data_IF_485583298030
#
_entry.id   IF_485583298030
#
_cell.length_a   1.000
_cell.length_b   1.000
_cell.length_c   1.000
_cell.angle_alpha   90.00
_cell.angle_beta   90.00
_cell.angle_gamma   90.00
#
_symmetry.space_group_name_H-M   'P 1'
#
loop_
_entity.id
_entity.type
_entity.pdbx_description
1 polymer ?
#
# COMPACT_ATOMS: atom_id res chain seq x y z
N UNK A 1 14.62 0.64 15.83
CA UNK A 1 15.93 1.02 15.58
C UNK A 1 16.60 0.53 16.94
N UNK A 2 17.36 -0.55 16.62
CA UNK A 2 17.81 -1.82 17.91
C UNK A 2 18.59 -0.46 19.16
N UNK A 3 19.61 0.78 18.11
CA UNK A 3 20.14 1.66 18.88
C UNK A 3 19.96 3.39 18.17
N UNK A 4 19.08 3.69 18.67
CA UNK A 4 18.81 5.13 17.89
C UNK A 4 19.80 6.49 18.11
N UNK A 5 19.91 6.62 19.60
CA UNK A 5 20.92 7.19 20.09
C UNK A 5 22.56 7.46 19.26
N UNK A 6 23.15 5.99 18.90
CA UNK A 6 24.17 5.41 18.00
C UNK A 6 24.03 5.89 16.78
N UNK A 7 22.66 6.03 16.32
CA UNK A 7 22.22 6.69 14.88
C UNK A 7 22.44 7.83 14.77
N UNK A 8 21.40 8.68 15.91
CA UNK A 8 21.25 10.62 15.64
C UNK A 8 23.18 10.60 16.11
N UNK A 9 24.17 10.28 16.89
CA UNK A 9 25.53 10.24 16.87
C UNK A 9 26.38 10.51 15.43
N UNK A 10 25.98 9.89 14.79
CA UNK A 10 26.69 9.44 13.24
C UNK A 10 25.62 10.30 11.77
N UNK A 11 24.93 10.50 12.47
CA UNK A 11 24.02 11.41 11.25
C UNK A 11 24.41 12.62 10.45
N UNK A 12 25.14 12.54 9.89
CA UNK A 12 25.52 13.47 9.15
C UNK A 12 24.87 14.85 9.52
N UNK A 13 26.07 16.43 8.99
CA UNK A 13 24.97 17.60 9.05
C UNK A 13 23.44 17.92 8.04
N UNK A 14 23.83 16.88 6.87
CA UNK A 14 22.85 17.65 5.64
C UNK A 14 22.17 15.36 5.56
N UNK A 15 22.38 14.83 6.52
CA UNK A 15 21.10 13.67 6.32
C UNK A 15 19.68 13.82 7.20
N UNK A 16 19.16 13.21 6.26
CA UNK A 16 17.66 13.35 6.96
C UNK A 16 16.83 12.34 7.73
N UNK A 17 17.02 13.30 8.88
CA UNK A 17 16.77 12.12 10.55
C UNK A 17 15.55 11.63 10.04
N UNK A 18 15.32 10.45 10.37
CA UNK A 18 14.40 9.36 10.26
C UNK A 18 13.84 8.95 11.94
N UNK A 19 12.80 9.19 11.98
CA UNK A 19 11.68 8.82 13.56
C UNK A 19 12.22 7.51 13.50
N UNK A 20 12.52 7.50 15.36
CA UNK A 20 12.70 6.10 15.73
C UNK A 20 11.49 5.23 15.66
N UNK A 21 10.59 5.41 16.02
CA UNK A 21 9.23 4.71 15.51
C UNK A 21 8.31 4.97 14.61
N UNK A 22 8.39 4.05 13.60
CA UNK A 22 7.58 4.34 12.46
C UNK A 22 6.34 3.81 12.57
N UNK A 23 5.36 4.91 12.77
CA UNK A 23 3.72 4.37 13.09
C UNK A 23 2.85 3.98 11.43
N UNK A 24 2.38 2.75 11.32
CA UNK A 24 2.06 2.31 10.39
C UNK A 24 0.25 2.20 10.20
N UNK A 25 -0.72 2.86 10.26
CA UNK A 25 -2.21 2.56 10.13
C UNK A 25 -2.47 1.65 9.01
N UNK A 26 -3.29 0.76 9.04
CA UNK A 26 -3.62 0.03 8.07
C UNK A 26 -5.52 -0.04 8.17
N UNK A 27 -5.85 0.10 6.87
CA UNK A 27 -7.17 0.04 6.73
C UNK A 27 -7.66 -1.17 5.63
N UNK A 28 -8.88 -1.51 5.77
CA UNK A 28 -9.08 -2.00 5.23
C UNK A 28 -11.08 -2.19 4.60
N UNK A 29 -11.14 -1.86 3.60
CA UNK A 29 -12.30 -1.69 3.64
C UNK A 29 -12.91 -2.64 2.03
N UNK A 30 -14.29 -3.32 2.33
CA UNK A 30 -14.42 -4.84 1.54
C UNK A 30 -15.97 -4.42 1.15
N UNK A 31 -16.47 -4.26 0.12
CA UNK A 31 -18.12 -4.08 -0.41
C UNK A 31 -18.42 -5.08 -1.37
N UNK A 32 -19.30 -6.17 -0.80
CA UNK A 32 -19.65 -6.63 -1.65
C UNK A 32 -21.26 -6.83 -2.39
N UNK A 33 -21.06 -6.91 -3.61
CA UNK A 33 -22.60 -6.16 -4.50
C UNK A 33 -22.77 -7.94 -5.17
N UNK A 34 -24.28 -7.63 -5.35
CA UNK A 34 -25.16 -8.89 -5.92
C UNK A 34 -24.25 -10.34 -5.67
N UNK A 35 -24.84 -10.51 -4.34
CA UNK A 35 -24.77 -12.05 -3.96
C UNK A 35 -23.23 -12.23 -4.14
N UNK A 36 -22.04 -11.57 -3.94
CA UNK A 36 -21.14 -11.77 -4.46
C UNK A 36 -20.23 -11.60 -5.49
N UNK A 37 -21.28 -11.34 -7.00
CA UNK A 37 -20.99 -11.28 -8.34
C UNK A 37 -19.62 -10.29 -7.87
N UNK A 38 -19.71 -9.47 -7.36
CA UNK A 38 -18.67 -8.14 -7.49
C UNK A 38 -18.47 -7.97 -5.99
N UNK A 39 -16.75 -8.09 -6.32
CA UNK A 39 -16.52 -7.38 -5.02
C UNK A 39 -15.57 -6.47 -4.86
N UNK A 40 -15.74 -5.42 -4.24
CA UNK A 40 -14.79 -4.22 -4.77
C UNK A 40 -14.03 -3.90 -3.05
N UNK A 41 -12.50 -3.83 -3.19
CA UNK A 41 -11.46 -3.99 -2.34
C UNK A 41 -10.66 -2.57 -2.02
N UNK A 42 -10.68 -2.05 -0.88
CA UNK A 42 -9.44 -0.98 -1.08
C UNK A 42 -9.02 -1.15 0.35
N UNK A 43 -7.68 -1.41 -0.09
CA UNK A 43 -6.46 -1.30 1.39
C UNK A 43 -5.70 -0.36 1.71
N UNK A 44 -5.86 0.65 2.96
CA UNK A 44 -4.71 1.66 2.96
C UNK A 44 -3.57 1.35 3.18
N UNK A 45 -2.30 1.48 3.33
CA UNK A 45 -1.16 1.61 4.09
C UNK A 45 -1.20 3.28 4.44
N UNK A 46 -0.99 4.09 5.64
CA UNK A 46 -0.90 5.27 6.00
C UNK A 46 0.43 5.51 6.84
N UNK A 47 1.62 5.76 6.75
CA UNK A 47 2.30 6.17 7.87
C UNK A 47 2.39 7.42 8.15
N UNK A 48 1.73 7.70 9.72
CA UNK A 48 1.81 9.32 10.38
C UNK A 48 2.84 9.93 10.44
N UNK A 49 4.16 9.12 10.61
CA UNK A 49 5.50 9.47 10.85
C UNK A 49 6.43 10.03 10.08
N UNK A 50 6.34 8.86 8.45
CA UNK A 50 6.65 9.34 7.09
C UNK A 50 5.94 10.43 6.36
N UNK A 51 4.29 10.71 6.84
CA UNK A 51 3.32 11.04 5.88
C UNK A 51 3.21 10.85 4.73
N UNK A 52 3.58 9.28 4.48
CA UNK A 52 3.45 8.34 3.23
C UNK A 52 1.83 7.56 3.58
N UNK A 53 1.76 7.25 2.04
CA UNK A 53 0.69 6.53 1.94
C UNK A 53 0.67 5.36 0.71
N UNK A 54 -0.33 4.06 0.84
CA UNK A 54 -0.10 3.24 -0.08
C UNK A 54 -1.62 2.90 -0.26
N UNK A 55 -2.02 2.66 -1.48
CA UNK A 55 -3.43 2.51 -1.43
C UNK A 55 -3.42 1.81 -2.59
N UNK A 56 -4.62 -0.01 -2.51
CA UNK A 56 -4.41 -0.53 -3.51
C UNK A 56 -5.85 -0.85 -3.53
N UNK A 57 -6.72 -0.26 -4.13
CA UNK A 57 -8.30 -0.41 -4.80
C UNK A 57 -7.78 -1.34 -5.50
N UNK A 58 -9.07 -2.57 -5.17
CA UNK A 58 -9.15 -3.79 -6.69
C UNK A 58 -10.71 -3.86 -6.61
N UNK A 59 -11.06 -4.32 -7.59
CA UNK A 59 -12.56 -4.93 -8.10
C UNK A 59 -12.07 -6.57 -8.52
N UNK A 60 -13.15 -7.18 -8.32
CA UNK A 60 -13.35 -8.91 -8.67
C UNK A 60 -14.32 -9.29 -8.94
N UNK A 61 -14.74 -10.01 -10.13
CA UNK A 61 -15.70 -10.15 -10.62
C UNK A 61 -15.90 -11.90 -10.94
N UNK A 62 -17.18 -11.95 -10.22
CA UNK A 62 -17.27 -13.84 -10.43
C UNK A 62 -18.00 -14.10 -12.19
N UNK A 63 -17.33 -14.48 -12.84
CA UNK A 63 -17.59 -14.44 -13.83
C UNK A 63 -18.57 -15.88 -14.03
N UNK A 64 -18.69 -17.13 -13.42
CA UNK A 64 -18.92 -18.26 -13.23
C UNK A 64 -18.49 -18.46 -11.51
N UNK A 65 -19.01 -19.87 -11.04
CA UNK A 65 -18.08 -20.20 -9.94
C UNK A 65 -17.18 -20.67 -10.44
N UNK A 66 -16.57 -21.08 -10.97
CA UNK A 66 -14.75 -21.81 -11.56
C UNK A 66 -13.82 -20.52 -12.00
N UNK A 67 -14.67 -18.88 -12.98
CA UNK A 67 -14.00 -18.06 -13.51
C UNK A 67 -14.01 -16.76 -12.52
N UNK A 68 -12.73 -16.19 -12.17
CA UNK A 68 -12.73 -14.95 -11.45
C UNK A 68 -12.00 -14.30 -12.24
N UNK A 69 -12.15 -13.21 -12.72
CA UNK A 69 -11.85 -11.70 -12.77
C UNK A 69 -11.63 -10.37 -11.62
N UNK A 70 -10.25 -10.03 -11.68
CA UNK A 70 -9.87 -9.32 -10.95
C UNK A 70 -8.77 -8.14 -11.38
N UNK A 71 -9.11 -7.07 -11.28
CA UNK A 71 -8.55 -5.84 -11.30
C UNK A 71 -7.76 -5.00 -10.15
N UNK A 72 -6.76 -4.31 -10.49
CA UNK A 72 -6.63 -2.97 -9.32
C UNK A 72 -5.42 -2.76 -9.80
N UNK A 73 -4.92 -1.70 -8.79
CA UNK A 73 -4.10 -0.44 -8.80
C UNK A 73 -2.63 -0.63 -7.77
N UNK A 74 -2.02 -0.58 -7.75
CA UNK A 74 -1.05 -0.16 -6.67
C UNK A 74 -0.63 1.40 -6.55
N UNK A 75 -1.00 2.39 -5.77
CA UNK A 75 -1.01 3.72 -6.02
C UNK A 75 -0.31 4.57 -4.69
N UNK A 76 1.25 4.81 -5.13
CA UNK A 76 1.71 5.23 -4.00
C UNK A 76 2.09 6.79 -3.74
N UNK A 77 1.60 6.95 -2.44
CA UNK A 77 1.77 8.58 -2.08
C UNK A 77 2.72 9.04 -1.32
N UNK A 78 3.07 10.05 -1.35
CA UNK A 78 4.08 10.50 -0.26
C UNK A 78 5.28 11.49 -0.68
N UNK A 79 5.52 12.60 -0.12
CA UNK A 79 5.80 13.99 -0.66
C UNK A 79 7.93 13.88 -0.65
N UNK A 80 7.70 12.46 -0.38
CA UNK A 80 9.36 12.92 0.29
C UNK A 80 10.08 11.47 -0.13
N UNK A 81 11.22 11.14 -0.83
CA UNK A 81 11.51 10.63 -2.11
C UNK A 81 12.52 9.38 -1.20
N UNK A 82 12.77 10.00 0.00
CA UNK A 82 13.46 8.89 1.04
C UNK A 82 12.46 8.21 2.17
N UNK A 83 11.03 8.54 2.06
CA UNK A 83 10.46 7.53 2.37
C UNK A 83 9.80 6.23 2.16
N UNK A 84 9.42 5.11 2.75
CA UNK A 84 9.40 3.59 2.33
C UNK A 84 8.57 3.32 1.17
N UNK A 85 7.71 4.46 1.04
CA UNK A 85 6.50 4.49 -0.01
C UNK A 85 6.62 5.77 -0.83
N UNK A 86 7.13 7.03 -0.20
CA UNK A 86 7.60 7.85 -1.21
C UNK A 86 8.34 7.49 -2.31
N UNK A 87 9.68 6.90 -2.04
CA UNK A 87 10.31 6.23 -3.12
C UNK A 87 9.66 5.95 -4.60
N UNK A 88 8.49 5.33 -4.09
CA UNK A 88 8.15 4.76 -5.45
C UNK A 88 6.74 5.23 -6.03
N UNK A 89 6.43 6.84 -5.73
CA UNK A 89 5.42 7.25 -6.00
C UNK A 89 5.35 7.51 -7.37
N UNK A 90 6.44 7.42 -7.96
CA UNK A 90 6.16 7.13 -9.79
C UNK A 90 6.46 5.70 -10.07
N UNK A 91 6.06 4.92 -9.74
CA UNK A 91 5.91 3.45 -9.63
C UNK A 91 4.28 3.14 -9.57
N UNK A 92 3.28 3.92 -9.97
CA UNK A 92 2.00 3.25 -9.78
C UNK A 92 1.56 2.40 -10.76
N UNK A 93 0.89 1.45 -10.49
CA UNK A 93 0.66 0.28 -11.40
C UNK A 93 -0.47 -0.02 -11.62
N UNK A 94 -0.86 -0.41 -12.83
CA UNK A 94 -2.41 -1.27 -13.05
C UNK A 94 -1.95 -2.82 -13.40
N UNK A 95 -2.98 -3.89 -12.60
CA UNK A 95 -3.32 -5.08 -12.67
C UNK A 95 -4.21 -5.83 -12.96
N UNK A 96 -3.99 -6.62 -13.85
CA UNK A 96 -5.36 -7.61 -14.08
C UNK A 96 -5.19 -9.13 -14.27
N UNK A 97 -6.04 -10.06 -13.36
CA UNK A 97 -5.99 -11.29 -12.95
C UNK A 97 -6.77 -11.88 -13.23
N UNK A 98 -6.73 -13.13 -14.13
CA UNK A 98 -7.45 -14.22 -14.36
C UNK A 98 -7.47 -15.68 -13.79
N UNK A 99 -8.33 -15.61 -12.65
CA UNK A 99 -8.15 -17.10 -11.50
C UNK A 99 -9.52 -18.27 -12.34
N UNK A 100 -9.30 -19.09 -12.61
CA UNK A 100 -9.73 -20.55 -12.95
C UNK A 100 -9.29 -21.51 -11.47
N UNK A 101 -10.41 -22.07 -11.25
CA UNK A 101 -10.74 -23.03 -10.35
C UNK A 101 -11.35 -24.39 -10.43
N UNK A 102 -10.97 -25.25 -10.50
CA UNK A 102 -11.38 -26.83 -11.19
C UNK A 102 -12.09 -27.91 -9.59
#
# INVERSE_FOLDING_TARGET
MLEYSAYELNLGVDEIKRDEFRHLITTRITKLFRDQTIISGLFIFYSPSDQDAYLRPNVSYNVSDTLRLSGGANIFLGKEVHTEFGQFQRNDNLYVRVRKNF
#
